data_IF_057949353243
#
_entry.id   IF_057949353243
#
_cell.length_a   1.000
_cell.length_b   1.000
_cell.length_c   1.000
_cell.angle_alpha   90.00
_cell.angle_beta   90.00
_cell.angle_gamma   90.00
#
_symmetry.space_group_name_H-M   'P 1'
#
loop_
_entity.id
_entity.type
_entity.pdbx_description
1 polymer ?
#
# COMPACT_ATOMS: atom_id res chain seq x y z
N UNK A 1 -10.83 -9.98 -12.97
CA UNK A 1 -10.04 -10.24 -12.29
C UNK A 1 -9.88 -9.40 -11.51
N UNK A 2 -9.56 -7.97 -11.66
CA UNK A 2 -9.66 -6.75 -10.92
C UNK A 2 -10.55 -6.81 -9.81
N UNK A 3 -11.92 -6.93 -10.03
CA UNK A 3 -12.67 -7.17 -8.82
C UNK A 3 -12.25 -7.96 -8.21
N UNK A 4 -12.15 -9.77 -8.23
CA UNK A 4 -11.70 -10.65 -7.25
C UNK A 4 -10.50 -10.53 -6.43
N UNK A 5 -9.67 -9.26 -7.00
CA UNK A 5 -8.29 -9.02 -6.31
C UNK A 5 -8.73 -7.99 -5.21
N UNK A 6 -9.50 -7.20 -5.56
CA UNK A 6 -9.49 -6.01 -4.77
C UNK A 6 -10.83 -6.52 -4.06
N UNK A 7 -11.58 -7.54 -4.19
CA UNK A 7 -12.53 -8.21 -2.75
C UNK A 7 -11.59 -8.64 -1.78
N UNK A 8 -10.05 -9.45 -2.14
CA UNK A 8 -9.41 -9.95 -1.45
C UNK A 8 -9.03 -8.77 -0.82
N UNK A 9 -8.71 -8.00 -1.22
CA UNK A 9 -7.55 -6.93 -0.60
C UNK A 9 -8.82 -6.39 0.70
N UNK A 10 -9.89 -6.23 0.46
CA UNK A 10 -10.81 -5.89 1.56
C UNK A 10 -10.18 -6.15 3.16
N UNK A 11 -9.67 -7.75 3.69
CA UNK A 11 -9.40 -8.01 4.77
C UNK A 11 -7.52 -7.07 4.97
N UNK A 12 -7.12 -6.73 4.33
CA UNK A 12 -5.66 -6.41 3.64
C UNK A 12 -5.38 -5.82 5.37
N UNK A 13 -4.43 -5.52 6.15
CA UNK A 13 -3.81 -4.23 6.92
C UNK A 13 -3.50 -2.84 6.55
N UNK A 14 -3.15 -3.05 5.37
CA UNK A 14 -2.80 -1.96 4.42
C UNK A 14 -3.71 -1.61 3.68
N UNK A 15 -4.30 -0.48 3.15
CA UNK A 15 -5.46 -0.32 2.21
C UNK A 15 -4.56 -0.55 0.43
N UNK A 16 -5.13 -1.73 -0.01
CA UNK A 16 -4.55 -1.98 -1.62
C UNK A 16 -5.75 -2.16 -2.13
N UNK A 17 -5.51 -2.26 -4.09
CA UNK A 17 -6.73 -2.20 -4.62
C UNK A 17 -5.75 -2.52 -5.52
N UNK A 18 -6.43 -3.62 -6.82
CA UNK A 18 -6.03 -3.97 -8.01
C UNK A 18 -6.45 -2.52 -9.01
N UNK A 19 -5.78 -1.62 -9.95
CA UNK A 19 -6.04 -0.91 -10.44
C UNK A 19 -5.96 -1.36 -12.38
N UNK A 20 -5.36 -1.99 -12.22
CA UNK A 20 -5.48 -3.18 -13.74
C UNK A 20 -5.15 -4.25 -13.54
N UNK A 21 -5.73 -5.31 -14.56
CA UNK A 21 -5.39 -6.38 -15.29
C UNK A 21 -5.49 -7.20 -16.30
N UNK A 22 -3.93 -7.21 -16.90
CA UNK A 22 -4.10 -7.46 -18.61
C UNK A 22 -3.17 -8.62 -18.73
N UNK A 23 -2.96 -8.30 -20.64
CA UNK A 23 -1.79 -9.31 -20.85
C UNK A 23 -0.90 -8.29 -21.48
N UNK A 24 0.58 -8.42 -21.43
CA UNK A 24 1.68 -7.36 -22.45
C UNK A 24 2.74 -8.54 -22.64
N UNK A 25 2.47 -7.93 -24.24
CA UNK A 25 3.65 -9.28 -24.55
C UNK A 25 3.88 -10.49 -24.28
N UNK A 26 2.40 -10.98 -23.84
CA UNK A 26 2.39 -12.47 -23.69
C UNK A 26 2.20 -13.07 -22.55
N UNK A 27 2.48 -11.73 -21.40
CA UNK A 27 2.35 -12.14 -20.24
C UNK A 27 1.42 -11.43 -19.04
N UNK A 28 0.83 -12.10 -18.29
CA UNK A 28 -0.33 -11.93 -17.92
C UNK A 28 0.04 -11.32 -16.64
N UNK A 29 -0.36 -10.21 -15.91
CA UNK A 29 -0.35 -8.93 -14.46
C UNK A 29 -1.14 -8.69 -14.22
N UNK A 30 -0.59 -8.24 -12.82
CA UNK A 30 -2.14 -7.37 -12.57
C UNK A 30 -1.12 -6.17 -12.19
N UNK A 31 -1.50 -5.29 -11.29
CA UNK A 31 -1.14 -3.99 -11.02
C UNK A 31 -2.00 -3.39 -9.82
N UNK A 32 -0.83 -3.41 -8.65
CA UNK A 32 -1.43 -3.47 -7.25
C UNK A 32 -1.14 -1.89 -6.57
N UNK A 33 -2.06 -1.13 -6.81
CA UNK A 33 -0.95 -0.24 -5.30
C UNK A 33 -1.32 -0.18 -3.42
N UNK A 34 -0.95 -0.04 -2.46
CA UNK A 34 -0.39 0.11 -1.74
C UNK A 34 -0.44 1.47 -0.90
N UNK A 35 -1.20 1.95 -0.02
CA UNK A 35 -1.42 2.76 0.78
C UNK A 35 -0.76 2.91 2.12
N UNK A 36 0.36 2.82 2.14
CA UNK A 36 1.25 2.51 3.54
C UNK A 36 1.21 4.10 4.36
N UNK A 37 1.45 3.85 5.73
CA UNK A 37 1.30 4.55 6.56
C UNK A 37 2.63 5.59 6.58
N UNK A 38 2.99 6.96 7.05
CA UNK A 38 4.20 7.68 7.18
C UNK A 38 5.32 6.99 8.08
N UNK A 39 6.06 7.32 8.56
CA UNK A 39 7.82 6.80 9.04
C UNK A 39 7.14 6.97 10.51
N UNK A 40 6.11 7.74 10.90
CA UNK A 40 5.85 7.52 12.44
C UNK A 40 5.45 6.29 12.81
N UNK A 41 4.87 5.05 11.96
CA UNK A 41 4.54 3.88 12.69
C UNK A 41 5.62 3.25 13.36
N UNK A 42 6.66 3.52 12.69
CA UNK A 42 8.06 3.17 13.39
C UNK A 42 8.51 3.83 14.65
N UNK A 43 7.87 4.46 14.94
CA UNK A 43 8.12 5.23 16.50
C UNK A 43 7.51 4.27 17.44
N UNK A 44 8.77 4.46 18.54
CA UNK A 44 8.30 3.12 19.40
C UNK A 44 9.51 2.77 20.53
N UNK A 45 9.42 1.79 21.51
CA UNK A 45 10.49 1.51 22.01
C UNK A 45 10.94 -0.02 22.15
N UNK A 46 12.09 -0.03 22.02
CA UNK A 46 13.05 -1.31 21.97
C UNK A 46 13.41 -1.70 23.14
N UNK A 47 13.26 -2.79 23.58
CA UNK A 47 14.58 -3.16 24.63
C UNK A 47 16.07 -3.55 23.81
N UNK A 48 16.42 -2.56 24.57
CA UNK A 48 18.29 -2.39 24.50
C UNK A 48 19.39 -4.08 24.72
N UNK A 49 19.04 -4.25 23.84
CA UNK A 49 19.99 -5.82 24.04
C UNK A 49 21.40 -6.12 24.95
N UNK A 50 22.01 -4.58 25.65
CA UNK A 50 22.99 -4.26 26.40
C UNK A 50 22.34 -4.28 27.92
N UNK A 51 21.80 -3.58 28.23
CA UNK A 51 21.08 -2.60 29.46
C UNK A 51 20.00 -3.52 29.92
N UNK A 52 19.20 -4.11 28.69
CA UNK A 52 17.93 -4.88 29.29
C UNK A 52 16.44 -3.81 29.26
N UNK A 53 17.12 -2.67 29.37
CA UNK A 53 15.74 -1.19 29.36
C UNK A 53 15.62 -1.00 28.09
N UNK A 54 14.02 -0.55 28.07
CA UNK A 54 13.21 -0.29 27.16
C UNK A 54 14.02 1.55 26.65
N UNK A 55 13.93 1.70 25.51
CA UNK A 55 14.63 3.12 25.17
C UNK A 55 13.66 3.12 23.73
N UNK A 56 13.70 4.33 23.47
CA UNK A 56 13.29 4.85 22.11
C UNK A 56 13.98 4.51 21.16
N UNK A 57 13.29 4.05 19.94
CA UNK A 57 14.23 3.47 18.64
C UNK A 57 14.81 4.72 17.95
N UNK A 58 16.15 4.32 17.81
CA UNK A 58 17.29 5.33 16.84
C UNK A 58 16.62 5.71 15.66
N UNK A 59 17.34 6.31 15.18
CA UNK A 59 16.60 6.80 13.68
C UNK A 59 17.02 5.69 12.96
N UNK A 60 18.03 5.04 12.63
CA UNK A 60 18.35 4.02 11.78
C UNK A 60 17.56 2.56 12.03
N UNK A 61 17.25 2.39 13.35
CA UNK A 61 16.21 1.33 14.02
C UNK A 61 14.82 1.81 13.71
N UNK A 62 14.31 2.93 13.41
CA UNK A 62 13.26 3.52 12.65
C UNK A 62 13.06 3.04 11.42
N UNK A 63 14.23 3.53 10.82
CA UNK A 63 14.20 2.92 9.22
C UNK A 63 14.30 1.53 8.49
N UNK A 64 15.19 1.08 9.34
CA UNK A 64 15.16 -0.41 8.85
C UNK A 64 13.85 -1.45 9.22
N UNK A 65 13.12 -1.00 10.34
CA UNK A 65 11.68 -1.47 10.66
C UNK A 65 11.00 -0.57 9.88
N UNK A 66 10.47 0.39 9.33
CA UNK A 66 9.67 0.85 8.37
C UNK A 66 10.34 0.30 7.00
N UNK A 67 11.68 -0.07 6.46
CA UNK A 67 11.53 -0.92 5.68
C UNK A 67 10.78 -2.02 5.46
N UNK A 68 11.33 -2.87 6.34
CA UNK A 68 11.14 -4.45 6.64
C UNK A 68 9.40 -4.47 6.60
N UNK A 69 8.61 -3.28 7.38
CA UNK A 69 7.31 -3.54 7.29
C UNK A 69 6.59 -2.97 5.84
N UNK A 70 6.62 -2.36 4.91
CA UNK A 70 6.50 -2.25 3.95
C UNK A 70 6.58 -3.68 2.96
N UNK A 71 8.05 -3.75 2.99
CA UNK A 71 8.71 -5.27 2.33
C UNK A 71 7.54 -6.32 2.99
N UNK A 72 7.36 -6.44 4.03
CA UNK A 72 6.21 -7.86 4.63
C UNK A 72 5.08 -7.31 4.02
N UNK A 73 4.64 -5.93 4.37
CA UNK A 73 3.33 -5.75 3.45
C UNK A 73 2.93 -5.86 1.43
N UNK A 74 4.36 -6.01 0.64
CA UNK A 74 4.42 -5.89 -0.29
C UNK A 74 4.01 -7.52 -0.58
N UNK A 75 4.75 -8.42 -0.13
CA UNK A 75 4.84 -9.43 -0.32
C UNK A 75 3.24 -10.16 0.50
N UNK A 76 2.68 -9.76 1.37
CA UNK A 76 1.60 -10.04 1.82
C UNK A 76 0.78 -9.65 0.48
N UNK A 77 0.62 -8.85 0.07
CA UNK A 77 -0.44 -8.41 -0.84
C UNK A 77 0.03 -9.24 -2.24
N UNK A 78 1.12 -8.98 -2.24
CA UNK A 78 1.32 -9.63 -3.85
C UNK A 78 0.85 -11.42 -3.76
N UNK A 79 1.65 -12.54 -2.85
CA UNK A 79 0.61 -13.64 -2.29
C UNK A 79 -0.64 -13.78 -2.89
N UNK A 80 -1.33 -12.56 -2.13
CA UNK A 80 -2.56 -12.52 -2.00
C UNK A 80 -3.25 -12.62 -3.40
N UNK A 81 -3.23 -11.34 -4.20
CA UNK A 81 -3.09 -11.18 -5.54
C UNK A 81 -2.76 -12.55 -6.55
N UNK A 82 -1.81 -13.39 -6.53
CA UNK A 82 -1.66 -14.21 -6.80
C UNK A 82 -2.27 -15.65 -6.56
N UNK A 83 -3.10 -15.39 -5.24
CA UNK A 83 -3.54 -16.68 -4.76
C UNK A 83 -4.98 -16.73 -5.53
N UNK A 84 -5.62 -15.16 -5.82
CA UNK A 84 -7.16 -14.83 -6.16
C UNK A 84 -6.91 -14.72 -7.86
N UNK A 85 -5.66 -14.64 -8.56
CA UNK A 85 -5.75 -14.46 -9.99
C UNK A 85 -4.29 -15.41 -10.28
N UNK A 86 -4.70 -16.82 -10.20
CA UNK A 86 -3.89 -17.90 -10.50
C UNK A 86 -3.44 -17.79 -11.90
N UNK A 87 -4.05 -17.25 -12.79
CA UNK A 87 -3.30 -17.16 -14.33
C UNK A 87 -2.13 -15.95 -14.53
N UNK A 88 -1.99 -14.79 -13.59
CA UNK A 88 -0.91 -13.70 -13.18
C UNK A 88 0.23 -14.67 -13.07
N UNK A 89 1.26 -14.27 -14.42
CA UNK A 89 2.29 -14.29 -13.67
C UNK A 89 3.26 -13.06 -13.14
N UNK A 90 2.44 -12.07 -13.42
CA UNK A 90 3.38 -10.70 -12.57
C UNK A 90 2.53 -9.98 -11.61
N UNK A 91 2.92 -9.98 -10.79
CA UNK A 91 2.15 -8.35 -9.70
C UNK A 91 3.06 -7.14 -10.05
N UNK A 92 2.81 -6.02 -10.45
CA UNK A 92 3.48 -4.67 -10.50
C UNK A 92 2.48 -3.93 -9.10
N UNK A 93 3.62 -3.61 -8.92
CA UNK A 93 3.23 -3.09 -7.04
C UNK A 93 3.89 -1.52 -7.65
N UNK A 94 2.87 -0.63 -6.90
CA UNK A 94 3.48 0.45 -6.40
C UNK A 94 3.05 0.90 -4.87
N UNK A 95 3.71 1.54 -4.12
CA UNK A 95 3.23 2.07 -2.82
C UNK A 95 3.54 3.32 -2.68
N UNK A 96 2.03 3.81 -2.23
CA UNK A 96 2.13 5.53 -2.08
C UNK A 96 2.12 6.14 -0.54
N UNK A 97 2.41 7.00 -0.12
CA UNK A 97 2.40 7.77 1.04
C UNK A 97 1.54 8.78 1.44
N UNK A 98 1.20 9.28 2.23
CA UNK A 98 0.84 10.24 2.24
C UNK A 98 2.29 11.57 2.79
N UNK A 99 2.40 12.43 1.72
CA UNK A 99 3.27 13.07 1.82
C UNK A 99 2.87 14.55 2.09
N UNK A 100 2.98 15.00 3.25
CA UNK A 100 2.74 16.80 3.88
C UNK A 100 3.67 17.12 2.79
N UNK A 101 4.29 17.50 2.43
CA UNK A 101 4.86 18.14 1.30
C UNK A 101 4.07 18.42 -0.18
N UNK A 102 3.37 17.58 -0.18
CA UNK A 102 2.46 17.68 -1.62
C UNK A 102 0.90 18.79 -1.13
N UNK A 103 1.22 19.78 -2.27
CA UNK A 103 0.41 20.55 -1.79
C UNK A 103 -1.40 20.71 -2.23
N UNK A 104 -1.49 19.58 -3.45
CA UNK A 104 -2.33 19.32 -3.69
C UNK A 104 -3.26 18.41 -3.32
N UNK A 105 -4.48 18.85 -3.41
CA UNK A 105 -5.60 17.20 -3.20
C UNK A 105 -5.64 15.71 -2.59
N UNK A 106 -4.50 15.17 -3.93
CA UNK A 106 -3.87 14.36 -3.25
C UNK A 106 -2.60 14.15 -2.60
N UNK A 107 -2.39 14.41 -1.56
CA UNK A 107 -1.48 14.07 -0.79
C UNK A 107 -0.38 13.35 -0.78
N UNK A 108 -0.69 12.03 -1.91
CA UNK A 108 0.15 10.63 -2.11
C UNK A 108 1.54 11.47 -3.31
N UNK A 109 2.42 10.49 -2.51
CA UNK A 109 3.47 10.35 -3.38
C UNK A 109 3.72 8.66 -3.24
N UNK A 110 4.37 8.42 -4.48
CA UNK A 110 4.72 7.11 -5.12
C UNK A 110 6.29 7.04 -3.76
N UNK A 111 6.69 6.01 -3.10
CA UNK A 111 7.54 5.42 -2.58
C UNK A 111 8.76 4.42 -3.07
N UNK A 112 7.97 3.77 -3.89
CA UNK A 112 8.40 2.23 -4.46
C UNK A 112 7.36 2.31 -5.34
N UNK A 113 8.29 1.34 -6.11
CA UNK A 113 7.41 0.78 -7.76
C UNK A 113 7.91 -0.45 -7.64
N UNK A 114 8.27 -1.63 -8.29
CA UNK A 114 8.68 -2.83 -9.20
C UNK A 114 7.83 -3.57 -9.54
N UNK A 115 8.29 -5.02 -10.06
CA UNK A 115 7.60 -5.73 -10.84
C UNK A 115 7.92 -7.51 -10.12
N UNK A 116 6.95 -8.31 -9.60
CA UNK A 116 7.10 -9.62 -8.86
C UNK A 116 7.04 -10.52 -9.89
N UNK A 117 7.65 -11.32 -9.87
CA UNK A 117 7.22 -12.42 -10.64
C UNK A 117 6.35 -13.69 -9.99
N UNK A 118 5.59 -14.48 -10.43
CA UNK A 118 4.88 -15.73 -9.46
C UNK A 118 5.93 -16.45 -9.06
N UNK A 119 6.68 -17.01 -9.47
CA UNK A 119 7.62 -18.43 -9.18
C UNK A 119 8.68 -17.53 -8.12
N UNK A 120 9.04 -16.32 -7.97
CA UNK A 120 10.48 -15.68 -7.32
C UNK A 120 9.60 -15.91 -6.32
N UNK A 121 7.94 -15.39 -6.10
CA UNK A 121 7.12 -14.99 -4.81
C UNK A 121 6.64 -16.23 -4.04
N UNK A 122 5.79 -17.38 -5.40
CA UNK A 122 5.22 -18.53 -4.43
C UNK A 122 6.18 -19.45 -4.32
N UNK A 123 7.43 -20.17 -4.86
CA UNK A 123 7.74 -20.94 -4.47
C UNK A 123 8.89 -20.83 -3.58
N UNK A 124 9.24 -19.12 -3.19
CA UNK A 124 10.14 -19.28 -2.20
C UNK A 124 9.91 -19.69 -0.70
N UNK A 125 11.12 -20.17 0.33
CA UNK A 125 10.83 -20.58 1.67
C UNK A 125 10.37 -19.20 2.06
N UNK A 126 9.25 -18.64 2.69
CA UNK A 126 8.95 -17.75 3.21
C UNK A 126 9.36 -17.35 4.74
N UNK A 127 9.19 -18.80 5.28
CA UNK A 127 10.05 -19.58 6.75
C UNK A 127 11.43 -18.93 6.79
N UNK A 128 12.27 -18.90 6.25
CA UNK A 128 13.72 -18.44 6.31
C UNK A 128 13.84 -17.47 5.43
N UNK A 129 12.79 -16.49 4.47
CA UNK A 129 13.40 -15.90 3.31
C UNK A 129 13.01 -14.28 4.39
N UNK A 130 13.63 -13.19 4.53
CA UNK A 130 13.16 -11.86 4.74
C UNK A 130 12.70 -11.67 3.49
N UNK A 131 11.40 -10.79 3.34
CA UNK A 131 11.06 -10.31 2.55
C UNK A 131 11.32 -8.86 1.62
N UNK A 132 12.66 -7.84 2.59
CA UNK A 132 13.29 -6.90 2.13
C UNK A 132 14.36 -8.00 0.72
N UNK A 133 14.84 -8.88 0.71
CA UNK A 133 15.38 -9.52 0.03
C UNK A 133 14.93 -9.67 -1.23
N UNK A 134 13.99 -10.46 -1.26
CA UNK A 134 13.04 -9.76 -2.55
C UNK A 134 12.98 -8.52 -3.17
N UNK A 135 12.12 -8.11 -2.37
CA UNK A 135 11.70 -6.00 -2.14
C UNK A 135 12.45 -5.62 -2.92
N UNK A 136 13.49 -5.76 -2.26
CA UNK A 136 14.76 -4.77 -2.49
C UNK A 136 15.59 -5.27 -3.60
N UNK A 137 15.72 -6.00 -4.77
CA UNK A 137 15.87 -6.63 -5.67
C UNK A 137 15.31 -6.76 -6.64
N UNK A 138 13.76 -6.47 -6.59
CA UNK A 138 12.83 -7.09 -7.24
C UNK A 138 12.89 -6.18 -9.29
N UNK A 139 12.54 -7.09 -10.14
CA UNK A 139 12.44 -6.08 -11.41
C UNK A 139 12.03 -5.08 -11.41
N UNK A 140 12.51 -4.21 -11.94
CA UNK A 140 12.32 -2.71 -12.56
C UNK A 140 11.96 -2.38 -11.22
N UNK A 141 12.81 -2.28 -10.15
CA UNK A 141 12.35 -1.56 -8.66
C UNK A 141 12.96 0.01 -8.56
N UNK A 142 12.45 0.89 -8.56
CA UNK A 142 12.21 2.09 -8.04
C UNK A 142 11.90 2.87 -6.80
N UNK A 143 13.38 3.20 -6.20
CA UNK A 143 13.33 3.89 -4.63
C UNK A 143 13.85 5.09 -4.34
N UNK A 144 13.91 5.93 -3.75
CA UNK A 144 14.31 6.92 -3.15
C UNK A 144 14.76 6.52 -1.96
N UNK A 145 15.85 6.07 -2.06
CA UNK A 145 16.69 5.68 -0.31
C UNK A 145 17.80 6.21 0.19
N UNK A 146 17.79 7.01 0.97
CA UNK A 146 19.01 8.07 1.32
C UNK A 146 19.77 7.38 1.79
N UNK A 147 21.08 7.43 1.24
CA UNK A 147 22.39 6.52 1.86
C UNK A 147 22.66 7.31 3.24
N UNK A 148 22.22 8.37 4.07
CA UNK A 148 22.02 8.58 5.49
C UNK A 148 21.57 7.34 6.43
N UNK A 149 20.61 6.50 6.00
CA UNK A 149 19.78 5.89 6.41
C UNK A 149 18.25 6.64 7.10
N UNK A 150 17.75 7.79 6.33
CA UNK A 150 16.65 7.93 6.91
C UNK A 150 15.78 7.38 5.80
N UNK A 151 14.30 7.62 6.55
CA UNK A 151 13.08 6.81 5.74
C UNK A 151 12.91 6.64 4.57
N UNK A 152 12.29 5.85 3.91
CA UNK A 152 11.93 5.93 2.29
C UNK A 152 11.52 7.63 1.59
N UNK A 153 12.12 7.76 0.46
CA UNK A 153 11.40 9.27 0.33
C UNK A 153 10.65 8.81 -0.53
N UNK A 154 9.66 10.17 -1.28
CA UNK A 154 8.79 10.25 -2.41
C UNK A 154 9.72 10.17 -3.84
N UNK A 155 9.31 9.43 -4.47
CA UNK A 155 9.94 9.22 -5.68
C UNK A 155 9.67 11.27 -6.93
N UNK A 156 10.99 11.42 -7.43
CA UNK A 156 10.57 12.28 -8.17
C UNK A 156 10.05 12.50 -9.28
N UNK A 157 8.69 13.24 -9.26
CA UNK A 157 7.87 12.78 -10.29
C UNK A 157 8.19 13.71 -11.75
N UNK A 158 9.13 14.26 -11.38
CA UNK A 158 10.29 14.50 -13.24
C UNK A 158 10.96 13.40 -13.64
N UNK A 159 11.29 12.52 -12.46
CA UNK A 159 12.00 11.08 -13.20
C UNK A 159 10.20 10.06 -13.58
N UNK A 160 9.61 10.20 -12.66
CA UNK A 160 8.75 9.34 -12.86
C UNK A 160 7.62 9.87 -12.72
N UNK A 161 6.79 10.45 -13.84
CA UNK A 161 5.31 10.94 -14.49
C UNK A 161 4.40 10.30 -14.80
N UNK A 162 4.35 8.79 -14.68
CA UNK A 162 3.94 7.84 -14.22
C UNK A 162 3.47 7.62 -13.47
N UNK A 163 3.97 7.37 -12.20
CA UNK A 163 4.13 7.05 -10.91
C UNK A 163 3.14 8.16 -10.38
N UNK A 164 3.26 9.14 -10.52
CA UNK A 164 2.90 10.52 -10.21
C UNK A 164 1.72 10.62 -10.55
N UNK A 165 0.80 10.19 -12.07
CA UNK A 165 -0.09 10.34 -12.30
C UNK A 165 -1.41 8.90 -11.82
N UNK A 166 -0.55 8.14 -11.47
CA UNK A 166 -0.86 7.29 -10.42
C UNK A 166 -1.59 7.77 -9.07
N UNK A 167 -0.11 7.93 -8.24
CA UNK A 167 -0.47 8.78 -7.03
C UNK A 167 -1.87 9.69 -7.10
N UNK A 168 -1.53 10.30 -8.05
CA UNK A 168 -3.15 11.75 -8.38
C UNK A 168 -4.07 10.74 -8.50
N UNK A 169 -4.21 10.11 -9.28
CA UNK A 169 -5.68 9.40 -9.64
C UNK A 169 -5.98 8.65 -7.87
N UNK A 170 -5.41 8.37 -7.51
CA UNK A 170 -5.87 7.14 -6.49
C UNK A 170 -6.31 8.24 -5.04
N UNK A 171 -5.35 9.40 -5.33
CA UNK A 171 -5.38 10.50 -4.22
C UNK A 171 -7.03 11.49 -4.49
N UNK A 172 -7.18 11.28 -5.73
CA UNK A 172 -8.72 11.71 -6.06
C UNK A 172 -9.66 10.85 -5.89
N UNK A 173 -9.57 10.03 -6.15
CA UNK A 173 -10.51 8.45 -5.78
C UNK A 173 -10.79 8.48 -4.08
N UNK A 174 -9.77 8.60 -3.35
CA UNK A 174 -9.83 8.82 -1.66
C UNK A 174 -10.87 9.89 -1.46
N UNK A 175 -10.08 11.32 -1.91
CA UNK A 175 -10.64 12.54 -1.26
C UNK A 175 -12.54 12.44 -1.50
N UNK A 176 -13.01 12.23 -2.79
CA UNK A 176 -13.69 11.61 -3.47
C UNK A 176 -15.24 11.05 -2.56
N UNK A 177 -14.57 9.88 -2.28
CA UNK A 177 -14.94 9.17 -0.99
C UNK A 177 -15.16 9.43 0.33
N UNK A 178 -13.86 10.08 0.68
CA UNK A 178 -14.23 10.87 1.92
C UNK A 178 -14.71 12.15 1.98
N UNK A 179 -15.57 13.07 0.83
CA UNK A 179 -16.71 13.85 0.30
C UNK A 179 -17.90 13.42 0.50
N UNK A 180 -18.34 12.07 0.50
CA UNK A 180 -19.69 11.97 0.91
C UNK A 180 -19.74 12.40 1.89
N UNK A 181 -20.71 13.23 2.10
CA UNK A 181 -21.04 13.40 3.53
C UNK A 181 -22.53 13.00 3.99
N UNK A 182 -22.96 12.63 5.18
CA UNK A 182 -23.81 12.19 5.84
C UNK A 182 -25.03 12.30 5.78
N UNK A 183 -25.30 12.92 4.50
CA UNK A 183 -26.71 13.32 4.30
C UNK A 183 -27.71 12.69 3.71
N UNK A 184 -27.53 11.08 3.70
CA UNK A 184 -28.72 10.38 2.95
C UNK A 184 -28.55 8.93 4.13
N UNK A 185 -28.75 10.00 5.65
CA UNK A 185 -29.22 9.22 6.40
C UNK A 185 -29.85 10.14 7.65
N UNK A 186 -30.77 11.05 6.36
CA UNK A 186 -32.07 11.35 7.17
C UNK A 186 -32.76 10.89 6.77
N UNK A 187 -33.53 10.08 7.55
CA UNK A 187 -34.59 9.17 7.29
C UNK A 187 -35.82 9.22 6.29
N UNK A 188 -36.01 9.25 5.10
CA UNK A 188 -37.37 9.18 5.30
C UNK A 188 -38.36 8.78 6.10
N UNK A 189 -39.59 9.37 5.89
CA UNK A 189 -41.05 8.98 6.60
C UNK A 189 -41.00 8.20 7.76
N UNK A 190 -40.99 8.90 8.89
CA UNK A 190 -41.75 7.57 9.90
C UNK A 190 -43.71 8.81 9.66
N UNK A 191 -44.41 7.89 8.81
CA UNK A 191 -45.59 8.05 9.04
C UNK A 191 -46.03 8.15 10.23
N UNK A 192 -46.72 8.96 10.47
CA UNK A 192 -47.72 9.18 12.11
C UNK A 192 -48.58 8.41 11.76
N UNK A 193 -49.11 7.66 13.11
CA UNK A 193 -50.07 6.89 13.18
C UNK A 193 -51.43 7.78 13.65
N UNK A 194 -52.66 7.04 12.64
CA UNK A 194 -53.77 7.94 13.00
C UNK A 194 -54.48 8.34 14.54
N UNK A 195 -54.43 9.70 14.65
CA UNK A 195 -55.46 10.23 15.60
C UNK A 195 -56.78 9.83 15.64
N UNK A 196 -57.51 8.70 16.49
CA UNK A 196 -58.66 8.42 16.99
C UNK A 196 -59.19 9.20 17.74
N UNK A 197 -60.25 9.86 17.36
CA UNK A 197 -60.92 10.79 17.97
C UNK A 197 -61.87 10.14 19.23
N UNK A 198 -62.17 11.42 20.26
CA UNK A 198 -63.02 11.41 21.41
C UNK A 198 -63.19 12.89 21.15
#
# INVERSE_FOLDING_TARGET
>A
MIQAVDEAFADNASASTCIDAGTEDGTRYVTLVVTYPGPSIANGYVRDPQSKVLRPRTPEEKATFYKAAIASTIIATVKEAFAVAPAAAQARVVVLRNDKRILRSSKLGAIYAATFERSEVMDRDWKSAEPGDLVYTATDMRIDDPADGASLRTLSTKQHPDLADVARQIGSALDESDAVPSRLLRREDFGSPPRTGR
#
